data_IF_279486682718
#
_entry.id   IF_279486682718
#
_cell.length_a   1.000
_cell.length_b   1.000
_cell.length_c   1.000
_cell.angle_alpha   90.00
_cell.angle_beta   90.00
_cell.angle_gamma   90.00
#
_symmetry.space_group_name_H-M   'P 1'
#
loop_
_entity.id
_entity.type
_entity.pdbx_description
1 polymer ?
#
# COMPACT_ATOMS: atom_id res chain seq x y z
N UNK A 1 17.10 -7.41 34.18
CA UNK A 1 17.48 -7.52 33.02
C UNK A 1 19.08 -7.18 32.84
N UNK A 2 20.39 -8.09 32.81
CA UNK A 2 21.33 -7.53 32.78
C UNK A 2 21.36 -6.87 31.27
N UNK A 3 22.42 -6.69 30.81
CA UNK A 3 22.51 -5.83 29.43
C UNK A 3 21.85 -6.68 28.12
N UNK A 4 21.99 -5.15 27.29
CA UNK A 4 21.14 -5.78 25.85
C UNK A 4 21.71 -7.01 25.40
N UNK A 5 21.40 -7.53 25.32
CA UNK A 5 21.45 -9.17 24.45
C UNK A 5 21.20 -8.15 23.21
N UNK A 6 22.23 -8.70 22.12
CA UNK A 6 22.02 -8.63 21.15
C UNK A 6 21.17 -10.33 20.68
N UNK A 7 20.10 -10.15 19.59
CA UNK A 7 19.23 -11.02 19.49
C UNK A 7 19.93 -11.81 18.75
N UNK A 8 19.55 -12.92 18.63
CA UNK A 8 20.15 -14.13 17.70
C UNK A 8 19.19 -13.75 16.06
N UNK A 9 20.03 -14.11 14.68
CA UNK A 9 18.96 -13.97 13.25
C UNK A 9 17.58 -14.63 14.00
N UNK A 10 17.10 -15.46 14.00
CA UNK A 10 15.96 -16.46 14.42
C UNK A 10 15.52 -15.39 15.20
N UNK A 11 15.93 -15.75 16.56
CA UNK A 11 15.03 -14.30 17.01
C UNK A 11 14.42 -12.95 16.81
N UNK A 12 15.38 -12.74 15.93
CA UNK A 12 14.93 -11.19 14.86
C UNK A 12 13.70 -11.34 14.27
N UNK A 13 13.29 -12.64 13.30
CA UNK A 13 12.83 -12.90 12.26
C UNK A 13 11.59 -13.05 13.45
N UNK A 14 11.29 -14.36 14.38
CA UNK A 14 10.16 -14.38 15.04
C UNK A 14 9.49 -13.21 15.78
N UNK A 15 10.60 -12.14 16.28
CA UNK A 15 10.32 -10.85 16.60
C UNK A 15 9.36 -10.27 15.49
N UNK A 16 9.93 -9.94 14.55
CA UNK A 16 9.51 -9.32 12.70
C UNK A 16 8.16 -9.79 12.97
N UNK A 17 7.73 -11.30 12.93
CA UNK A 17 6.41 -11.86 12.43
C UNK A 17 5.42 -11.18 13.58
N UNK A 18 6.30 -11.20 15.33
CA UNK A 18 5.24 -11.00 15.85
C UNK A 18 5.17 -9.54 16.46
N UNK A 19 5.56 -8.25 15.83
CA UNK A 19 5.66 -6.68 15.88
C UNK A 19 5.15 -6.55 14.72
N UNK A 20 4.77 -7.58 13.75
CA UNK A 20 4.45 -7.43 12.44
C UNK A 20 2.66 -7.43 12.59
N UNK A 21 2.66 -8.29 12.88
CA UNK A 21 1.01 -8.64 13.28
C UNK A 21 0.54 -7.87 14.25
N UNK A 22 1.11 -7.81 15.64
CA UNK A 22 1.00 -6.75 16.74
C UNK A 22 0.58 -5.28 15.71
N UNK A 23 1.37 -4.77 14.98
CA UNK A 23 1.83 -3.79 14.21
C UNK A 23 0.01 -3.48 13.28
N UNK A 24 -0.55 -5.20 12.34
CA UNK A 24 -1.31 -4.98 11.73
C UNK A 24 -2.51 -5.28 12.96
N UNK A 25 -2.47 -5.84 13.74
CA UNK A 25 -4.40 -5.48 14.72
C UNK A 25 -3.85 -4.16 15.62
N UNK A 26 -2.90 -3.37 15.73
CA UNK A 26 -3.12 -2.13 16.09
C UNK A 26 -4.45 -1.25 14.60
N UNK A 27 -3.80 -1.70 13.49
CA UNK A 27 -4.25 -0.84 11.97
C UNK A 27 -5.30 -1.31 12.15
N UNK A 28 -6.07 -2.35 12.23
CA UNK A 28 -7.44 -2.95 12.36
C UNK A 28 -8.41 -2.51 13.38
N UNK A 29 -7.39 -2.42 14.68
CA UNK A 29 -8.62 -1.53 15.78
C UNK A 29 -8.63 -0.48 15.35
N UNK A 30 -7.49 0.46 15.37
CA UNK A 30 -7.62 1.80 14.74
C UNK A 30 -9.03 2.16 13.54
N UNK A 31 -8.81 1.39 12.53
CA UNK A 31 -9.97 1.24 11.29
C UNK A 31 -10.97 0.71 12.16
N UNK A 32 -11.34 -0.46 12.73
CA UNK A 32 -12.43 -0.73 13.43
C UNK A 32 -12.97 0.52 13.91
N UNK A 33 -12.61 1.09 14.65
CA UNK A 33 -12.81 2.74 15.84
C UNK A 33 -12.97 3.58 15.16
N UNK A 34 -12.42 4.12 13.76
CA UNK A 34 -12.37 4.55 12.70
C UNK A 34 -13.48 4.91 12.10
N UNK A 35 -13.57 3.64 11.25
CA UNK A 35 -14.48 3.60 10.31
C UNK A 35 -15.45 2.43 10.69
N UNK A 36 -15.49 1.70 11.67
CA UNK A 36 -16.96 1.54 12.22
C UNK A 36 -17.03 -0.02 11.55
N UNK A 37 -15.22 -0.23 10.49
CA UNK A 37 -15.69 -1.69 10.18
C UNK A 37 -14.51 -2.38 10.30
N UNK A 38 -14.46 -3.78 10.11
CA UNK A 38 -12.77 -4.70 10.02
C UNK A 38 -12.60 -4.35 8.58
N UNK A 39 -11.40 -4.36 8.46
CA UNK A 39 -10.49 -4.13 7.20
C UNK A 39 -9.33 -4.32 7.49
N UNK A 40 -9.06 -5.69 6.71
CA UNK A 40 -7.41 -6.07 6.51
C UNK A 40 -6.59 -4.71 6.08
N UNK A 41 -5.69 -4.10 7.01
CA UNK A 41 -4.95 -2.48 6.86
C UNK A 41 -3.97 -3.04 6.22
N UNK A 42 -3.25 -4.30 6.16
CA UNK A 42 -1.85 -4.83 5.85
C UNK A 42 -1.83 -4.17 4.46
N UNK A 43 -0.73 -4.25 3.57
CA UNK A 43 0.01 -3.77 2.41
C UNK A 43 -0.07 -5.39 1.69
N UNK A 44 -0.13 -6.55 2.24
CA UNK A 44 -0.24 -8.16 2.07
C UNK A 44 -1.20 -8.30 2.52
N UNK A 45 -1.32 -9.52 1.94
CA UNK A 45 -2.90 -10.17 1.88
C UNK A 45 -2.99 -10.85 3.35
N UNK A 46 -2.28 -11.40 4.25
CA UNK A 46 -2.08 -12.05 5.41
C UNK A 46 -1.96 -10.74 6.33
N UNK A 47 -2.47 -11.21 7.72
CA UNK A 47 -2.52 -10.15 8.70
C UNK A 47 -1.01 -9.86 9.21
N UNK A 48 -0.32 -9.18 8.33
CA UNK A 48 0.83 -8.36 8.88
C UNK A 48 1.09 -7.11 8.26
N UNK A 49 1.77 -6.11 9.19
CA UNK A 49 2.42 -4.86 8.60
C UNK A 49 4.10 -4.93 8.68
N UNK A 50 4.53 -5.42 7.38
CA UNK A 50 6.09 -5.30 7.83
C UNK A 50 6.83 -4.97 8.54
N UNK A 51 6.12 -3.33 7.80
CA UNK A 51 6.94 -1.88 7.87
C UNK A 51 7.01 -2.22 10.13
N UNK A 52 5.73 -2.26 10.77
CA UNK A 52 5.93 -2.72 12.19
C UNK A 52 6.79 -3.31 12.91
N UNK A 53 7.18 -4.53 11.43
CA UNK A 53 8.36 -5.83 12.55
C UNK A 53 9.79 -5.21 12.28
N UNK A 54 9.72 -4.46 10.99
CA UNK A 54 11.38 -4.10 10.86
C UNK A 54 11.48 -2.78 12.15
N UNK A 55 10.45 -1.75 11.35
CA UNK A 55 10.53 -0.91 12.58
C UNK A 55 10.57 -1.25 14.33
N UNK A 56 10.00 -2.29 14.92
CA UNK A 56 10.40 -2.18 15.82
C UNK A 56 11.62 -3.16 16.34
N UNK A 57 12.12 -4.17 15.60
CA UNK A 57 13.25 -5.02 15.70
C UNK A 57 14.62 -3.92 15.60
N UNK A 58 14.09 -3.01 14.40
CA UNK A 58 15.25 -2.36 14.49
C UNK A 58 15.42 -1.36 15.93
N UNK A 59 14.39 -0.87 16.27
CA UNK A 59 14.60 0.19 17.47
C UNK A 59 14.52 -0.48 18.48
N UNK A 60 14.64 -1.60 18.60
CA UNK A 60 14.56 -2.89 20.02
C UNK A 60 16.38 -3.41 19.97
N UNK A 61 16.99 -2.95 18.30
CA UNK A 61 18.38 -3.68 18.53
C UNK A 61 19.06 -2.39 18.91
N UNK A 62 18.71 -1.14 17.81
CA UNK A 62 19.71 0.15 18.55
C UNK A 62 19.72 0.86 19.31
N UNK A 63 18.73 0.74 19.99
CA UNK A 63 17.99 1.76 20.53
C UNK A 63 18.04 1.45 22.66
N UNK A 64 17.54 -0.36 22.82
CA UNK A 64 17.34 -0.73 23.96
C UNK A 64 19.07 -0.56 24.95
N UNK A 65 20.58 -0.68 24.45
CA UNK A 65 21.69 -0.20 25.38
C UNK A 65 21.29 1.03 25.57
N UNK A 66 20.34 2.18 25.26
CA UNK A 66 20.30 3.65 25.89
C UNK A 66 18.78 3.77 26.52
N UNK A 67 18.13 3.05 26.77
CA UNK A 67 16.90 2.75 27.54
C UNK A 67 16.89 3.16 29.24
N UNK A 68 18.28 3.57 29.86
CA UNK A 68 18.15 4.48 30.49
C UNK A 68 17.79 6.38 30.44
N UNK A 69 18.48 6.47 29.46
CA UNK A 69 17.76 7.48 29.08
C UNK A 69 17.21 8.00 28.26
N UNK A 70 15.51 8.57 28.58
CA UNK A 70 13.95 8.66 28.28
C UNK A 70 14.29 9.65 27.15
N UNK A 71 15.57 10.66 27.34
CA UNK A 71 15.18 11.83 26.17
C UNK A 71 15.78 11.28 24.86
N UNK A 72 16.98 10.82 25.01
CA UNK A 72 17.71 10.09 23.79
C UNK A 72 16.88 9.41 23.20
N UNK A 73 16.33 7.96 23.53
CA UNK A 73 15.79 6.96 23.65
C UNK A 73 14.37 7.65 22.73
N UNK A 74 13.80 8.42 22.92
CA UNK A 74 12.56 9.20 22.57
C UNK A 74 13.12 10.08 21.17
N UNK A 75 14.10 10.85 21.45
CA UNK A 75 14.36 11.63 20.15
C UNK A 75 15.12 10.80 18.92
N UNK A 76 16.30 9.56 19.21
CA UNK A 76 16.53 8.23 18.30
C UNK A 76 15.66 7.54 17.55
N UNK A 77 14.15 7.47 18.93
CA UNK A 77 13.03 6.53 18.05
C UNK A 77 12.28 7.45 16.81
N UNK A 78 12.12 9.08 17.40
CA UNK A 78 11.65 9.68 16.63
C UNK A 78 12.10 9.59 15.10
N UNK A 79 13.62 9.90 15.06
CA UNK A 79 14.16 9.81 14.12
C UNK A 79 14.22 8.59 13.20
N UNK A 80 14.73 7.38 13.67
CA UNK A 80 14.55 6.33 12.84
C UNK A 80 13.56 5.87 12.27
N UNK A 81 12.60 5.89 13.46
CA UNK A 81 10.99 5.39 13.31
C UNK A 81 10.41 6.40 11.64
N UNK A 82 10.67 7.59 11.97
CA UNK A 82 10.43 8.63 10.65
C UNK A 82 11.44 8.37 9.31
N UNK A 83 12.76 8.55 9.99
CA UNK A 83 13.17 7.94 8.45
C UNK A 83 13.04 6.65 7.56
N UNK A 84 12.83 5.44 8.54
CA UNK A 84 11.91 4.26 8.09
C UNK A 84 10.80 4.48 7.65
N UNK A 85 10.04 5.54 7.58
CA UNK A 85 8.36 5.62 7.68
C UNK A 85 8.60 5.85 5.94
N UNK A 86 9.54 7.67 5.83
CA UNK A 86 9.77 8.09 4.73
C UNK A 86 10.13 7.22 3.61
N UNK A 87 11.33 6.20 3.81
CA UNK A 87 12.03 5.55 2.90
C UNK A 87 10.73 4.63 2.44
N UNK A 88 10.18 3.86 3.49
CA UNK A 88 9.15 3.07 3.17
C UNK A 88 7.96 3.47 2.32
N UNK A 89 7.52 4.91 2.77
CA UNK A 89 6.67 5.29 1.64
C UNK A 89 6.89 5.72 0.91
N UNK A 90 7.97 6.33 0.51
CA UNK A 90 8.95 6.94 -0.63
C UNK A 90 8.95 5.44 -1.83
N UNK A 91 9.60 4.42 -0.94
CA UNK A 91 10.01 3.47 -2.02
C UNK A 91 8.30 2.53 -2.54
N UNK A 92 7.08 3.04 -1.97
CA UNK A 92 6.28 2.12 -2.61
C UNK A 92 5.59 3.26 -3.08
N UNK A 93 5.87 4.70 -3.18
CA UNK A 93 5.16 5.39 -4.09
C UNK A 93 6.07 5.11 -5.18
N UNK A 94 6.83 5.43 -5.43
CA UNK A 94 7.59 5.04 -6.59
C UNK A 94 7.87 3.68 -7.33
N UNK A 95 7.51 2.72 -6.79
CA UNK A 95 7.26 1.46 -7.06
C UNK A 95 6.12 1.29 -7.72
N UNK A 96 5.10 1.48 -6.93
CA UNK A 96 3.17 1.38 -7.06
C UNK A 96 2.74 2.52 -7.75
N UNK A 97 3.52 3.84 -7.92
CA UNK A 97 2.81 4.96 -8.62
C UNK A 97 1.48 4.85 -7.66
N UNK A 98 1.26 4.53 -6.46
CA UNK A 98 0.58 5.47 -5.52
C UNK A 98 0.93 5.27 -3.95
N UNK A 99 0.65 6.44 -3.53
CA UNK A 99 0.93 7.05 -1.99
C UNK A 99 -0.22 6.26 -0.98
N UNK A 100 0.20 5.35 -0.52
CA UNK A 100 -0.65 4.13 0.41
C UNK A 100 -1.24 4.89 1.66
N UNK A 101 -0.51 5.90 2.39
CA UNK A 101 -0.71 6.97 2.99
C UNK A 101 -0.16 8.59 2.26
N UNK A 102 -1.01 9.56 2.74
CA UNK A 102 -1.01 10.82 2.54
C UNK A 102 -1.17 11.93 3.64
N UNK A 103 -0.15 12.19 4.09
CA UNK A 103 -0.13 13.26 4.77
C UNK A 103 0.11 14.84 4.04
N UNK A 104 -0.34 14.99 3.23
CA UNK A 104 0.27 16.16 2.56
C UNK A 104 -0.55 17.03 2.89
N UNK A 105 -1.26 16.67 3.35
CA UNK A 105 -2.73 18.37 3.74
C UNK A 105 -2.23 18.35 5.79
N UNK A 106 -1.28 17.56 5.80
CA UNK A 106 -1.27 18.08 7.47
C UNK A 106 0.24 18.63 7.51
N UNK A 107 0.16 19.76 8.70
CA UNK A 107 1.60 20.66 9.24
C UNK A 107 2.83 19.70 9.21
N UNK A 108 4.08 20.62 8.53
CA UNK A 108 5.01 20.01 8.85
C UNK A 108 5.41 18.44 8.09
N UNK A 109 4.51 17.99 6.88
CA UNK A 109 4.90 17.43 6.48
C UNK A 109 6.39 17.14 5.49
N UNK A 110 6.93 16.00 5.20
CA UNK A 110 7.94 15.69 4.20
C UNK A 110 7.20 14.70 3.04
N UNK A 111 7.23 15.34 1.81
CA UNK A 111 6.62 15.00 0.47
C UNK A 111 5.27 14.02 0.50
N UNK A 112 4.83 14.70 1.61
CA UNK A 112 3.35 13.77 1.98
C UNK A 112 3.72 12.19 3.07
N UNK A 113 4.94 11.68 2.93
CA UNK A 113 4.90 10.20 3.56
C UNK A 113 5.12 10.42 4.98
N UNK A 114 5.47 11.50 5.51
CA UNK A 114 5.60 11.75 7.05
C UNK A 114 5.11 13.03 7.43
N UNK A 115 4.54 12.51 8.56
CA UNK A 115 4.28 14.71 9.61
C UNK A 115 5.34 13.81 11.07
N UNK A 116 5.43 15.66 11.58
CA UNK A 116 6.02 15.90 12.19
C UNK A 116 4.99 15.36 13.37
N UNK A 117 3.67 15.46 13.97
CA UNK A 117 2.44 15.26 14.53
C UNK A 117 2.49 13.21 14.65
N UNK A 118 2.48 12.53 13.81
CA UNK A 118 2.46 11.11 13.68
C UNK A 118 3.99 10.88 14.58
N UNK A 119 4.91 11.35 13.85
CA UNK A 119 6.39 11.15 14.32
C UNK A 119 6.74 10.94 15.86
N UNK A 120 6.29 12.08 16.62
CA UNK A 120 6.16 12.41 17.74
C UNK A 120 5.58 11.23 18.38
N UNK A 121 3.85 10.72 17.88
CA UNK A 121 3.33 9.88 18.56
C UNK A 121 3.74 8.66 18.46
N UNK A 122 4.66 8.35 17.46
CA UNK A 122 5.35 6.60 17.48
C UNK A 122 6.59 6.75 18.11
N UNK A 123 7.26 8.25 18.22
CA UNK A 123 8.30 8.21 19.11
C UNK A 123 8.06 7.57 20.13
N UNK A 124 7.21 8.36 21.07
CA UNK A 124 6.19 7.63 22.48
C UNK A 124 6.01 6.16 22.67
N UNK A 125 5.64 5.46 21.20
CA UNK A 125 4.86 4.50 21.02
C UNK A 125 6.37 3.61 21.29
N UNK A 126 7.61 4.26 20.47
CA UNK A 126 8.55 3.31 21.01
C UNK A 126 9.35 3.21 21.97
N UNK A 127 8.91 4.41 22.67
CA UNK A 127 9.69 4.36 24.40
C UNK A 127 9.11 3.28 24.98
N UNK A 128 7.71 3.22 24.89
CA UNK A 128 6.81 2.28 25.37
C UNK A 128 7.36 0.92 25.01
N UNK A 129 7.59 0.53 23.65
CA UNK A 129 7.74 -0.79 23.37
C UNK A 129 9.00 -1.66 24.20
N UNK A 130 10.56 -0.59 23.76
CA UNK A 130 11.47 -0.89 24.38
C UNK A 130 11.37 -1.09 25.81
N UNK A 131 10.88 -0.36 26.48
CA UNK A 131 10.99 -0.52 28.14
C UNK A 131 10.42 -1.47 28.83
N UNK A 132 8.83 -1.42 28.03
CA UNK A 132 8.15 -2.65 28.84
C UNK A 132 7.39 -3.91 27.73
N UNK A 133 7.06 -3.48 26.24
CA UNK A 133 6.10 -4.57 25.48
C UNK A 133 7.42 -5.52 25.28
N UNK A 134 8.89 -5.19 25.17
CA UNK A 134 9.91 -5.51 23.89
C UNK A 134 10.67 -6.92 25.20
N UNK A 135 10.74 -6.74 26.45
CA UNK A 135 11.02 -7.15 27.56
C UNK A 135 10.25 -8.43 27.63
N UNK A 136 8.95 -8.20 27.66
CA UNK A 136 7.73 -9.03 28.10
C UNK A 136 8.01 -10.12 26.99
N UNK A 137 7.74 -9.61 25.54
CA UNK A 137 7.94 -10.48 24.25
C UNK A 137 8.66 -11.52 24.05
N UNK A 138 10.41 -10.45 23.86
CA UNK A 138 11.39 -11.17 23.74
C UNK A 138 11.67 -12.19 24.71
N UNK A 139 11.44 -12.07 26.12
CA UNK A 139 11.15 -12.94 27.48
C UNK A 139 10.04 -14.21 27.19
N UNK A 140 9.42 -14.10 26.08
CA UNK A 140 8.14 -14.98 25.80
C UNK A 140 8.56 -16.18 24.94
N UNK A 141 9.80 -14.92 23.80
CA UNK A 141 10.29 -16.08 22.62
C UNK A 141 11.53 -16.86 23.14
N UNK A 142 12.22 -16.25 24.21
CA UNK A 142 13.47 -17.21 24.78
C UNK A 142 13.10 -18.35 25.80
N UNK A 143 11.95 -18.35 26.12
CA UNK A 143 11.01 -19.55 26.53
C UNK A 143 11.06 -20.95 25.40
N UNK A 144 10.55 -20.39 24.16
CA UNK A 144 11.01 -21.49 23.20
C UNK A 144 11.86 -22.06 22.52
N UNK A 145 11.60 -23.66 22.66
CA UNK A 145 12.73 -24.42 22.03
C UNK A 145 12.93 -23.57 20.43
N UNK A 146 14.07 -23.70 20.68
CA UNK A 146 15.31 -23.32 19.56
C UNK A 146 14.67 -23.54 18.05
N UNK A 147 13.92 -25.15 18.28
CA UNK A 147 14.13 -25.94 16.75
C UNK A 147 12.73 -25.46 16.94
N UNK A 148 11.21 -25.21 17.23
CA UNK A 148 10.47 -24.43 17.29
C UNK A 148 10.57 -23.38 16.90
N UNK A 149 10.66 -22.59 17.24
CA UNK A 149 11.55 -21.06 16.63
C UNK A 149 11.90 -21.10 14.93
N UNK A 150 12.73 -21.77 14.66
CA UNK A 150 13.55 -21.97 13.59
C UNK A 150 12.20 -22.56 12.44
N UNK A 151 11.57 -23.59 12.97
CA UNK A 151 9.85 -24.08 12.14
C UNK A 151 9.22 -23.12 11.88
N UNK A 152 8.50 -22.34 12.71
CA UNK A 152 8.07 -21.55 12.78
C UNK A 152 8.45 -20.58 11.75
N UNK A 153 9.57 -19.72 11.73
CA UNK A 153 10.49 -18.67 11.28
C UNK A 153 10.40 -19.07 9.57
N UNK A 154 10.91 -20.19 9.71
CA UNK A 154 10.42 -21.17 8.15
C UNK A 154 9.19 -21.02 7.59
N UNK A 155 8.40 -21.15 8.19
CA UNK A 155 6.78 -21.62 7.56
C UNK A 155 6.17 -19.75 7.19
N UNK A 156 6.83 -19.03 8.27
CA UNK A 156 6.29 -17.65 8.17
C UNK A 156 7.19 -16.78 7.07
N UNK A 157 8.13 -17.47 7.07
CA UNK A 157 9.21 -16.36 5.75
C UNK A 157 8.57 -16.74 4.52
N UNK A 158 8.43 -17.80 4.04
CA UNK A 158 7.44 -18.66 2.55
C UNK A 158 6.30 -18.00 2.69
N UNK A 159 5.55 -18.07 3.65
CA UNK A 159 4.08 -17.61 3.66
C UNK A 159 3.98 -15.97 3.12
N UNK A 160 5.13 -15.36 4.16
CA UNK A 160 5.05 -13.79 3.74
C UNK A 160 5.87 -13.16 2.01
N UNK A 161 6.91 -14.20 1.75
CA UNK A 161 7.49 -14.05 0.41
C UNK A 161 6.24 -14.55 -0.59
N UNK A 162 5.88 -15.93 -0.27
CA UNK A 162 4.19 -16.29 -1.16
C UNK A 162 3.58 -14.81 -1.42
N UNK A 163 3.31 -14.16 -0.29
CA UNK A 163 1.94 -13.20 0.07
C UNK A 163 2.53 -12.05 -0.73
N UNK A 164 3.79 -11.86 -0.78
CA UNK A 164 4.31 -10.63 -0.99
C UNK A 164 4.27 -10.63 -3.00
N UNK A 165 4.74 -11.57 -3.21
CA UNK A 165 5.19 -11.69 -4.54
C UNK A 165 4.11 -11.88 -5.31
N UNK A 166 2.70 -12.96 -5.05
CA UNK A 166 1.25 -12.20 -5.06
C UNK A 166 0.51 -11.44 -5.11
N UNK A 167 0.83 -10.46 -4.18
CA UNK A 167 0.22 -8.94 -3.40
C UNK A 167 0.98 -7.87 -4.73
N UNK A 168 2.35 -8.00 -4.97
CA UNK A 168 3.41 -7.22 -6.05
C UNK A 168 3.00 -7.62 -7.34
N UNK A 169 2.78 -8.66 -7.43
CA UNK A 169 2.76 -8.92 -9.27
C UNK A 169 0.75 -8.74 -9.40
N UNK A 170 0.23 -8.38 -8.55
CA UNK A 170 -1.41 -8.12 -8.54
C UNK A 170 -1.33 -6.22 -9.08
N UNK A 171 -0.61 -5.54 -7.92
CA UNK A 171 -0.64 -4.08 -8.63
C UNK A 171 0.29 -4.00 -9.70
N UNK A 172 1.14 -4.32 -9.77
CA UNK A 172 1.90 -4.21 -11.10
C UNK A 172 0.96 -4.69 -12.47
N UNK A 173 0.11 -5.68 -12.28
CA UNK A 173 -0.96 -5.50 -13.30
C UNK A 173 -2.26 -5.10 -13.44
N UNK A 174 -1.93 -4.41 -12.11
CA UNK A 174 -3.84 -3.09 -12.16
C UNK A 174 -3.06 -2.13 -12.68
N UNK A 175 -1.81 -1.81 -12.47
CA UNK A 175 -1.21 -0.73 -13.60
C UNK A 175 -0.66 -0.73 -14.95
N UNK A 176 -0.52 -1.58 -15.41
CA UNK A 176 -0.58 -2.13 -16.49
C UNK A 176 -1.91 -2.03 -17.45
N UNK A 177 -2.78 -2.78 -16.59
CA UNK A 177 -3.90 -2.11 -17.28
C UNK A 177 -4.27 -1.19 -16.72
N UNK A 178 -4.42 -0.24 -16.48
CA UNK A 178 -4.82 1.12 -15.91
C UNK A 178 -3.85 1.95 -17.06
N UNK A 179 -2.56 1.78 -17.79
CA UNK A 179 -1.73 2.33 -18.79
C UNK A 179 -2.80 2.11 -20.16
N UNK A 180 -2.75 0.74 -20.21
CA UNK A 180 -3.98 0.32 -21.40
C UNK A 180 -5.74 0.96 -21.45
N UNK A 181 -6.30 1.52 -20.17
CA UNK A 181 -7.05 2.15 -19.94
C UNK A 181 -7.03 3.58 -20.40
N UNK A 182 -6.18 3.81 -20.56
CA UNK A 182 -5.74 5.48 -20.55
C UNK A 182 -5.38 5.72 -22.27
N UNK A 183 -4.77 4.26 -22.84
CA UNK A 183 -4.64 4.73 -24.32
C UNK A 183 -5.77 4.34 -25.12
N UNK A 184 -6.86 3.41 -24.62
CA UNK A 184 -8.66 3.26 -25.05
C UNK A 184 -8.96 4.32 -24.72
N UNK A 185 -9.06 5.00 -23.69
CA UNK A 185 -9.61 6.97 -23.37
C UNK A 185 -9.30 7.61 -24.69
N UNK A 186 -7.64 7.49 -24.81
CA UNK A 186 -7.50 8.71 -25.85
C UNK A 186 -7.78 8.68 -27.12
N UNK A 187 -7.63 7.06 -27.50
CA UNK A 187 -8.30 7.15 -28.60
C UNK A 187 -9.54 6.72 -28.77
N UNK A 188 -10.06 6.63 -27.82
CA UNK A 188 -12.10 7.11 -27.70
C UNK A 188 -12.10 8.90 -28.02
N UNK A 189 -11.51 9.35 -27.62
CA UNK A 189 -11.34 10.89 -27.63
C UNK A 189 -10.77 11.74 -29.00
N UNK A 190 -9.93 10.58 -29.54
CA UNK A 190 -9.41 11.12 -30.59
C UNK A 190 -10.57 10.83 -32.28
N UNK A 191 -11.32 9.39 -32.01
CA UNK A 191 -12.07 9.14 -32.87
C UNK A 191 -13.23 10.19 -32.55
N UNK A 192 -13.98 10.56 -31.07
CA UNK A 192 -14.88 11.57 -31.22
C UNK A 192 -14.55 12.81 -31.59
N UNK A 193 -13.39 13.53 -31.34
CA UNK A 193 -13.18 14.33 -32.39
C UNK A 193 -13.09 14.37 -33.73
N UNK A 194 -12.56 13.21 -34.68
CA UNK A 194 -12.32 13.46 -35.72
C UNK A 194 -14.17 13.08 -36.73
N UNK A 195 -14.91 12.74 -35.90
CA UNK A 195 -16.09 12.35 -36.15
C UNK A 195 -16.85 14.19 -35.98
N UNK A 196 -16.54 14.90 -35.04
CA UNK A 196 -17.24 16.21 -34.58
C UNK A 196 -16.83 17.24 -35.55
N UNK A 197 -15.02 17.17 -36.52
CA UNK A 197 -14.95 17.87 -36.89
C UNK A 197 -15.75 17.84 -38.61
N UNK A 198 -15.43 16.07 -38.95
CA UNK A 198 -15.69 16.14 -40.27
C UNK A 198 -17.72 16.16 -40.53
N UNK A 199 -18.34 16.12 -39.32
CA UNK A 199 -19.65 16.26 -39.46
C UNK A 199 -19.59 17.98 -39.62
N UNK A 200 -18.71 19.10 -39.06
CA UNK A 200 -19.04 20.13 -38.96
C UNK A 200 -18.26 20.35 -40.69
N UNK A 201 -18.09 19.77 -41.13
CA UNK A 201 -17.11 19.91 -42.49
C UNK A 201 -17.67 19.53 -44.08
N UNK A 202 -18.63 18.78 -43.69
CA UNK A 202 -19.04 17.90 -45.30
C UNK A 202 -20.75 17.72 -45.03
N UNK A 203 -21.81 18.57 -45.52
CA UNK A 203 -22.92 18.06 -45.95
C UNK A 203 -23.05 18.49 -47.13
N UNK A 204 -22.75 17.41 -48.00
CA UNK A 204 -23.74 17.28 -49.65
C UNK A 204 -22.93 16.14 -50.20
N UNK A 205 -21.45 15.73 -50.55
CA UNK A 205 -21.06 14.31 -51.61
C UNK A 205 -20.63 13.18 -51.05
N UNK A 206 -21.04 12.43 -49.93
CA UNK A 206 -20.50 11.35 -49.52
C UNK A 206 -20.88 10.46 -48.97
N UNK A 207 -22.37 9.78 -49.38
CA UNK A 207 -22.86 8.80 -48.66
C UNK A 207 -22.69 7.53 -49.21
N UNK A 208 -22.23 7.14 -50.17
CA UNK A 208 -22.21 6.05 -50.15
C UNK A 208 -20.58 4.78 -49.59
N UNK A 209 -19.51 5.90 -49.84
CA UNK A 209 -18.66 5.02 -48.80
C UNK A 209 -18.20 5.69 -47.84
N UNK A 210 -18.95 6.57 -47.16
CA UNK A 210 -19.40 6.49 -45.49
C UNK A 210 -20.24 5.84 -44.58
N UNK A 211 -21.10 4.71 -45.50
CA UNK A 211 -21.92 3.48 -44.69
C UNK A 211 -20.61 2.21 -44.52
N UNK A 212 -19.90 2.13 -45.32
CA UNK A 212 -18.70 1.29 -44.66
C UNK A 212 -18.06 1.48 -43.64
N UNK A 213 -17.42 2.70 -43.93
CA UNK A 213 -16.26 3.28 -43.22
C UNK A 213 -16.82 3.66 -41.88
N UNK A 214 -18.30 4.12 -41.78
CA UNK A 214 -18.88 4.25 -40.60
C UNK A 214 -19.66 3.00 -40.03
N UNK A 215 -19.63 1.64 -40.08
CA UNK A 215 -19.77 0.74 -39.75
C UNK A 215 -18.49 0.17 -39.22
N UNK A 216 -17.31 0.06 -39.35
CA UNK A 216 -16.24 -0.62 -39.23
C UNK A 216 -15.35 0.53 -38.05
N UNK A 217 -15.46 1.67 -38.33
CA UNK A 217 -15.33 2.83 -37.24
C UNK A 217 -16.34 2.53 -35.77
N UNK A 218 -17.75 2.29 -36.28
CA UNK A 218 -18.74 2.08 -35.53
C UNK A 218 -18.71 0.33 -34.55
N UNK A 219 -18.02 -0.62 -35.08
CA UNK A 219 -17.50 -1.35 -34.58
C UNK A 219 -16.03 -1.46 -33.75
N UNK A 220 -14.87 -0.66 -34.08
CA UNK A 220 -14.18 -0.40 -33.45
C UNK A 220 -14.28 0.04 -32.34
N UNK A 221 -15.03 1.43 -31.98
CA UNK A 221 -16.06 1.86 -30.91
C UNK A 221 -16.27 0.99 -30.01
N UNK A 222 -17.00 0.26 -30.34
CA UNK A 222 -17.70 -0.60 -29.78
C UNK A 222 -16.25 -1.92 -29.08
N UNK A 223 -15.40 -2.16 -29.78
CA UNK A 223 -14.74 -3.17 -29.29
C UNK A 223 -13.81 -2.92 -28.16
N UNK A 224 -13.56 -1.16 -28.07
CA UNK A 224 -12.87 -0.30 -27.33
C UNK A 224 -13.44 -0.30 -26.39
N UNK A 225 -14.86 0.10 -26.46
CA UNK A 225 -15.64 0.43 -25.23
C UNK A 225 -16.15 -1.19 -24.50
N UNK A 226 -15.88 -1.90 -25.16
CA UNK A 226 -16.39 -3.44 -24.13
C UNK A 226 -14.68 -3.57 -23.68
N UNK A 227 -13.69 -3.62 -24.33
CA UNK A 227 -12.52 -3.81 -23.53
C UNK A 227 -12.00 -2.75 -22.45
N UNK A 228 -12.17 -1.32 -22.37
CA UNK A 228 -12.19 -0.74 -21.36
C UNK A 228 -13.38 -1.09 -19.88
N UNK A 229 -14.47 -1.81 -20.72
CA UNK A 229 -15.34 -1.95 -19.65
C UNK A 229 -15.18 -3.18 -18.96
N UNK A 230 -14.25 -4.24 -19.57
CA UNK A 230 -13.36 -5.59 -19.34
C UNK A 230 -12.56 -5.14 -18.19
N UNK A 231 -11.66 -4.41 -18.77
CA UNK A 231 -10.57 -3.89 -17.83
C UNK A 231 -10.91 -3.62 -16.73
N UNK A 232 -11.78 -2.73 -16.49
CA UNK A 232 -12.31 -1.60 -15.48
C UNK A 232 -12.64 -2.45 -14.46
N UNK A 233 -13.66 -3.62 -15.00
CA UNK A 233 -14.45 -4.26 -14.04
C UNK A 233 -13.27 -5.32 -13.27
N UNK A 234 -12.23 -5.98 -14.34
CA UNK A 234 -11.07 -6.68 -13.33
C UNK A 234 -10.38 -5.81 -12.48
N UNK A 235 -10.22 -4.36 -13.02
CA UNK A 235 -8.98 -3.92 -11.95
C UNK A 235 -9.68 -3.44 -10.77
N UNK A 236 -11.26 -3.36 -10.71
CA UNK A 236 -12.22 -3.04 -9.53
C UNK A 236 -12.17 -4.30 -8.43
N UNK A 237 -12.33 -5.38 -9.34
CA UNK A 237 -12.19 -6.45 -8.38
C UNK A 237 -11.16 -6.55 -7.84
N UNK A 238 -9.94 -6.63 -8.60
CA UNK A 238 -8.30 -6.68 -7.92
C UNK A 238 -7.85 -5.47 -6.68
N UNK A 239 -8.50 -4.07 -7.34
CA UNK A 239 -7.94 -2.99 -6.19
C UNK A 239 -9.57 -3.31 -5.02
N UNK A 240 -10.23 -4.06 -5.05
CA UNK A 240 -11.24 -3.84 -4.29
C UNK A 240 -10.90 -3.68 -2.45
N UNK A 241 -9.77 -4.38 -2.42
CA UNK A 241 -9.53 -4.82 -1.17
C UNK A 241 -8.38 -3.67 -0.65
N UNK A 242 -7.74 -3.31 -1.42
CA UNK A 242 -6.33 -2.29 -1.12
C UNK A 242 -7.27 -0.61 -1.80
N UNK A 243 -8.31 -0.73 -2.07
CA UNK A 243 -9.32 0.83 -1.98
C UNK A 243 -9.84 0.66 -0.44
N UNK A 244 -10.49 -0.60 0.15
CA UNK A 244 -10.56 -0.34 0.90
C UNK A 244 -10.18 -0.66 2.47
N UNK A 245 -8.64 -0.90 2.27
CA UNK A 245 -7.91 -0.91 2.85
C UNK A 245 -6.90 0.64 3.39
N UNK A 246 -7.13 1.15 2.18
CA UNK A 246 -6.17 2.48 2.24
C UNK A 246 -7.35 3.21 1.39
N UNK A 247 -8.19 3.98 2.39
CA UNK A 247 -9.57 4.65 1.75
C UNK A 247 -8.44 6.42 1.32
N UNK A 248 -7.11 6.56 1.95
CA UNK A 248 -6.48 7.26 1.57
C UNK A 248 -5.92 7.52 0.65
N UNK A 249 -5.14 6.40 0.06
CA UNK A 249 -4.46 6.30 -1.19
C UNK A 249 -4.62 7.43 -2.11
N UNK A 250 -3.48 8.04 -2.86
CA UNK A 250 -3.67 8.63 -3.30
C UNK A 250 -2.62 8.46 -4.49
N UNK A 251 -3.27 8.69 -5.86
CA UNK A 251 -2.70 7.82 -7.09
C UNK A 251 -2.00 9.17 -7.56
N UNK A 252 -0.40 8.10 -8.42
CA UNK A 252 0.50 9.27 -8.69
C UNK A 252 0.17 9.45 -10.50
N UNK A 253 -0.32 7.93 -10.84
CA UNK A 253 -0.71 7.79 -12.04
C UNK A 253 -2.26 7.91 -12.26
N UNK A 254 -2.58 8.38 -13.61
CA UNK A 254 -4.72 7.36 -13.90
C UNK A 254 -5.14 8.21 -12.92
N UNK A 255 -5.02 9.01 -12.74
CA UNK A 255 -5.80 9.86 -11.49
C UNK A 255 -7.39 9.67 -11.69
N UNK A 256 -7.78 10.08 -12.75
CA UNK A 256 -8.91 9.84 -13.08
C UNK A 256 -9.72 8.15 -13.32
N UNK A 257 -9.58 7.83 -13.73
CA UNK A 257 -9.44 6.56 -13.87
C UNK A 257 -9.96 5.99 -12.22
N UNK A 258 -8.62 6.23 -11.71
CA UNK A 258 -8.48 5.58 -10.23
C UNK A 258 -9.83 5.98 -9.26
N UNK A 259 -9.94 7.61 -9.46
CA UNK A 259 -11.04 7.40 -8.73
C UNK A 259 -12.62 7.35 -9.36
N UNK A 260 -12.93 7.36 -10.75
CA UNK A 260 -14.27 6.37 -11.29
C UNK A 260 -13.82 4.96 -10.47
N UNK A 261 -13.06 4.11 -10.76
CA UNK A 261 -13.11 3.15 -10.22
C UNK A 261 -13.08 3.00 -8.47
N UNK A 262 -12.67 3.82 -7.73
CA UNK A 262 -12.97 4.49 -6.27
C UNK A 262 -14.48 4.25 -5.95
N UNK A 263 -14.56 5.33 -6.70
CA UNK A 263 -16.63 5.31 -6.69
C UNK A 263 -17.48 4.61 -6.84
N UNK A 264 -16.62 3.42 -8.14
CA UNK A 264 -17.48 2.39 -8.99
C UNK A 264 -17.82 1.80 -7.02
N UNK A 265 -16.75 0.91 -7.14
CA UNK A 265 -16.61 0.25 -5.71
C UNK A 265 -17.00 1.09 -4.20
N UNK A 266 -17.38 2.14 -4.05
CA UNK A 266 -18.36 2.83 -2.91
C UNK A 266 -19.54 2.74 -3.40
N UNK A 267 -20.36 2.38 -4.28
CA UNK A 267 -21.66 2.42 -4.65
C UNK A 267 -22.38 1.66 -5.12
N UNK A 268 -21.59 0.38 -4.24
CA UNK A 268 -22.02 -1.27 -4.34
C UNK A 268 -21.53 -2.18 -3.52
#
# INVERSE_FOLDING_TARGET
MERGEVMNIYEMILCFFIYGFLGWCTEVAFAAVKERRFVNRGFLNGPICPIYGVGVVMVAQLLMPYQSNLLLLYITSVIVVTALEWLTGFALDKIFHNKWWDYSDMPFNLNGYVCLLFSLIWGVACVVIVKWIHPLIYKGVLFLPIWLVITLDVILVIAVFTDLFVTVSKILKVNQHLEKMEEIATELHRISNEIGQNISKDILGVIERRDDISGEMSEKITELRKKYSELAVRNAKNMKRLVKAFPRMTPRKHKEIIEELKNYLKKK
#
